data_IF_945778226673
#
_entry.id   IF_945778226673
#
_cell.length_a   1.000
_cell.length_b   1.000
_cell.length_c   1.000
_cell.angle_alpha   90.00
_cell.angle_beta   90.00
_cell.angle_gamma   90.00
#
_symmetry.space_group_name_H-M   'P 1'
#
loop_
_entity.id
_entity.type
_entity.pdbx_description
1 polymer ?
#
# COMPACT_ATOMS: atom_id res chain seq x y z
N UNK A 1 -21.12 0.80 -6.87
CA UNK A 1 -20.52 0.88 -5.49
C UNK A 1 -19.01 2.01 -5.31
N UNK A 2 -18.67 2.77 -4.65
CA UNK A 2 -17.86 3.28 -4.32
C UNK A 2 -16.71 2.22 -3.77
N UNK A 3 -16.85 1.16 -2.95
CA UNK A 3 -16.24 0.37 -2.86
C UNK A 3 -15.07 -0.26 -4.10
N UNK A 4 -15.98 -0.34 -4.73
CA UNK A 4 -15.54 -1.23 -6.21
C UNK A 4 -14.55 -0.33 -6.85
N UNK A 5 -14.79 1.49 -6.65
CA UNK A 5 -14.00 2.41 -7.44
C UNK A 5 -12.26 2.38 -6.11
N UNK A 6 -12.30 2.12 -5.00
CA UNK A 6 -11.38 2.20 -4.12
C UNK A 6 -10.69 1.06 -3.99
N UNK A 7 -11.15 -0.10 -4.56
CA UNK A 7 -10.60 -1.24 -4.66
C UNK A 7 -10.09 -1.85 -6.14
N UNK A 8 -10.31 -0.78 -6.64
CA UNK A 8 -9.93 -0.91 -8.54
C UNK A 8 -8.53 -1.00 -8.58
N UNK A 9 -7.76 -1.58 -9.52
CA UNK A 9 -6.52 -1.71 -9.33
C UNK A 9 -5.47 -0.42 -9.73
N UNK A 10 -6.33 0.51 -10.18
CA UNK A 10 -5.61 1.62 -10.92
C UNK A 10 -5.08 2.57 -9.87
N UNK A 11 -6.29 2.41 -8.27
CA UNK A 11 -6.73 3.47 -7.32
C UNK A 11 -5.50 2.88 -6.41
N UNK A 12 -5.50 1.20 -6.29
CA UNK A 12 -4.97 0.51 -5.65
C UNK A 12 -3.04 0.72 -5.51
N UNK A 13 -2.81 0.94 -7.15
CA UNK A 13 -1.87 0.88 -7.66
C UNK A 13 -1.13 2.39 -7.75
N UNK A 14 -2.37 3.56 -7.59
CA UNK A 14 -1.71 4.93 -7.14
C UNK A 14 -1.32 5.22 -5.65
N UNK A 15 -2.45 4.33 -4.67
CA UNK A 15 -2.19 4.59 -3.47
C UNK A 15 -0.61 3.84 -2.78
N UNK A 16 -0.39 2.73 -3.01
CA UNK A 16 0.65 2.07 -2.96
C UNK A 16 2.12 3.18 -3.48
N UNK A 17 1.78 3.54 -4.62
CA UNK A 17 2.88 4.28 -4.96
C UNK A 17 3.16 6.08 -4.67
N UNK A 18 1.91 6.14 -3.72
CA UNK A 18 2.07 7.52 -2.99
C UNK A 18 2.13 6.99 -1.56
N UNK A 19 2.28 5.49 -0.79
CA UNK A 19 2.87 5.33 0.68
C UNK A 19 4.34 5.01 0.72
N UNK A 20 5.13 4.73 -0.91
CA UNK A 20 6.31 4.26 -1.12
C UNK A 20 6.88 5.52 -1.10
N UNK A 21 6.02 6.90 -1.29
CA UNK A 21 6.80 8.31 -1.78
C UNK A 21 6.93 9.04 -0.56
N UNK A 22 6.00 8.69 -0.20
CA UNK A 22 5.79 9.62 1.83
C UNK A 22 6.71 8.90 2.51
N UNK A 23 7.64 8.21 2.66
CA UNK A 23 8.85 7.35 3.44
C UNK A 23 8.76 7.85 5.36
N UNK A 24 7.20 7.27 5.05
CA UNK A 24 6.90 7.04 6.99
C UNK A 24 7.82 5.96 7.55
N UNK A 25 7.81 6.82 9.17
CA UNK A 25 8.35 5.17 9.69
C UNK A 25 7.02 4.79 10.20
N UNK A 26 7.66 3.39 10.59
CA UNK A 26 7.12 1.52 10.29
C UNK A 26 5.71 1.92 11.23
N UNK A 27 4.97 1.93 11.51
CA UNK A 27 4.00 1.47 12.21
C UNK A 27 3.93 0.77 13.61
N UNK A 28 3.04 -0.28 14.12
CA UNK A 28 3.36 -1.17 15.39
C UNK A 28 3.55 -2.31 15.53
N UNK A 29 3.81 -2.74 13.80
CA UNK A 29 3.98 -3.88 13.30
C UNK A 29 5.33 -3.94 12.81
N UNK A 30 5.89 -3.02 12.82
CA UNK A 30 7.69 -2.52 12.29
C UNK A 30 8.09 -2.65 11.35
N UNK A 31 7.11 -2.87 9.99
CA UNK A 31 6.97 -3.11 8.93
C UNK A 31 7.77 -1.40 8.06
N UNK A 32 8.68 -2.03 7.52
CA UNK A 32 9.21 -0.96 6.81
C UNK A 32 8.68 -0.78 5.76
N UNK A 33 8.08 0.33 4.96
CA UNK A 33 7.43 0.62 3.50
C UNK A 33 8.23 -0.23 2.80
N UNK A 34 9.81 -0.43 2.77
CA UNK A 34 10.26 -1.51 1.60
C UNK A 34 10.05 -2.39 1.29
N UNK A 35 8.74 -3.60 2.23
CA UNK A 35 8.81 -4.54 2.53
C UNK A 35 7.45 -4.85 1.97
N UNK A 36 6.36 -3.49 1.86
CA UNK A 36 5.02 -3.51 1.71
C UNK A 36 4.17 -4.36 0.16
N UNK A 37 5.23 -4.09 -0.74
CA UNK A 37 5.07 -4.75 -1.91
C UNK A 37 5.18 -6.51 -1.97
N UNK A 38 5.76 -6.45 -0.98
CA UNK A 38 6.04 -7.92 -0.67
C UNK A 38 5.16 -9.11 0.05
N UNK A 39 4.58 -7.78 1.10
CA UNK A 39 3.56 -8.45 1.60
C UNK A 39 2.42 -8.68 1.18
N UNK A 40 1.70 -7.69 0.37
CA UNK A 40 0.73 -7.37 -0.54
C UNK A 40 0.76 -8.64 -1.56
N UNK A 41 2.01 -8.87 -1.89
CA UNK A 41 1.97 -10.62 -2.79
C UNK A 41 2.15 -11.69 -1.88
N UNK A 42 2.49 -12.01 -1.11
CA UNK A 42 2.25 -12.96 0.01
C UNK A 42 0.96 -13.56 0.65
N UNK A 43 0.41 -12.60 0.15
CA UNK A 43 -1.11 -12.53 1.16
C UNK A 43 -1.87 -12.91 0.35
#
# INVERSE_FOLDING_TARGET
MLMNQILSRDNLILALKRVERNKGSHGIDEMSVKFLRRHLYDN
#
